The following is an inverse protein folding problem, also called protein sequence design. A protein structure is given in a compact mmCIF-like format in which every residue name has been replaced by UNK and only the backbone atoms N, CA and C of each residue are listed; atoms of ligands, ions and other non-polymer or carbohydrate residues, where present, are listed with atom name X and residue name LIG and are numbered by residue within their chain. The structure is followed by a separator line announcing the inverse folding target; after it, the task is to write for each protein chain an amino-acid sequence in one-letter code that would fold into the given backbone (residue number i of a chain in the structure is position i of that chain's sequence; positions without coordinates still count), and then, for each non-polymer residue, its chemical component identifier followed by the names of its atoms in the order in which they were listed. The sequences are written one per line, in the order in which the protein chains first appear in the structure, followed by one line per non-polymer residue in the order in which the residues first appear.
data_IF_049867456252
#
_entry.id   IF_049867456252
#
_cell.length_a   1.000
_cell.length_b   1.000
_cell.length_c   1.000
_cell.angle_alpha   90.00
_cell.angle_beta   90.00
_cell.angle_gamma   90.00
#
_symmetry.space_group_name_H-M   'P 1'
#
loop_
_entity.id
_entity.type
_entity.pdbx_description
1 polymer ?
#
# COMPACT_ATOMS: atom_id res chain seq x y z
N UNK A 1 -16.50 5.21 -32.43
CA UNK A 1 -15.91 4.25 -31.61
C UNK A 1 -14.75 4.06 -31.64
N UNK A 2 -13.84 4.08 -30.17
CA UNK A 2 -12.24 3.89 -30.51
C UNK A 2 -11.98 2.51 -30.07
N UNK A 3 -11.54 1.66 -31.21
CA UNK A 3 -11.08 0.60 -31.15
C UNK A 3 -8.94 0.39 -30.76
N UNK A 4 -9.53 -0.56 -29.16
CA UNK A 4 -8.12 -0.76 -28.89
C UNK A 4 -7.71 -1.92 -28.64
N UNK A 5 -6.47 -2.08 -29.11
CA UNK A 5 -5.92 -3.12 -29.24
C UNK A 5 -6.10 -4.36 -27.89
N UNK A 6 -6.26 -3.40 -26.65
CA UNK A 6 -6.64 -4.51 -25.35
C UNK A 6 -7.67 -3.75 -24.85
N UNK A 7 -8.74 -4.21 -24.49
CA UNK A 7 -10.01 -4.23 -23.73
C UNK A 7 -10.00 -5.20 -23.01
N UNK A 8 -9.48 -4.15 -21.39
CA UNK A 8 -9.88 -4.91 -20.19
C UNK A 8 -11.46 -4.96 -19.46
N UNK A 9 -12.29 -4.87 -19.99
CA UNK A 9 -13.43 -4.59 -20.11
C UNK A 9 -13.96 -5.79 -19.79
N UNK A 10 -14.27 -6.93 -20.44
CA UNK A 10 -14.55 -8.33 -19.90
C UNK A 10 -13.87 -8.78 -18.98
N UNK A 11 -12.50 -8.55 -18.75
CA UNK A 11 -11.62 -8.63 -17.15
C UNK A 11 -12.03 -8.06 -16.15
N UNK A 12 -12.06 -6.50 -16.45
CA UNK A 12 -13.04 -6.20 -15.19
C UNK A 12 -14.55 -6.59 -14.44
N UNK A 13 -15.45 -6.74 -15.55
CA UNK A 13 -16.16 -7.46 -15.25
C UNK A 13 -16.37 -8.81 -14.42
N UNK A 14 -15.43 -9.50 -15.37
CA UNK A 14 -15.29 -11.00 -14.52
C UNK A 14 -15.10 -11.10 -12.41
N UNK A 15 -13.58 -9.98 -12.24
CA UNK A 15 -13.15 -10.27 -11.54
C UNK A 15 -14.01 -9.19 -10.86
N UNK A 16 -14.68 -8.17 -11.34
CA UNK A 16 -16.13 -7.74 -9.85
C UNK A 16 -17.04 -9.02 -9.61
N UNK A 17 -17.74 -9.70 -10.55
CA UNK A 17 -18.62 -10.36 -10.36
C UNK A 17 -17.80 -11.92 -9.37
N UNK A 18 -16.80 -11.45 -9.25
CA UNK A 18 -15.89 -12.32 -8.70
C UNK A 18 -16.09 -12.21 -6.51
N UNK A 19 -15.71 -10.78 -6.65
CA UNK A 19 -15.44 -10.41 -5.57
C UNK A 19 -17.00 -9.94 -5.15
N UNK A 20 -18.00 -9.59 -5.92
CA UNK A 20 -19.28 -9.53 -5.32
C UNK A 20 -19.55 -10.85 -5.05
N UNK A 21 -19.39 -11.75 -5.28
CA UNK A 21 -19.65 -13.55 -4.96
C UNK A 21 -19.24 -13.87 -3.81
N UNK A 22 -18.03 -12.96 -3.43
CA UNK A 22 -17.41 -13.78 -2.33
C UNK A 22 -17.35 -12.66 -1.30
N UNK A 23 -17.60 -12.91 0.32
CA UNK A 23 -17.68 -12.09 1.37
C UNK A 23 -16.42 -11.64 1.56
N UNK A 24 -15.44 -12.54 1.79
CA UNK A 24 -13.89 -11.88 2.01
C UNK A 24 -13.67 -11.17 1.13
N UNK A 25 -13.48 -11.03 -0.26
CA UNK A 25 -13.26 -10.32 -1.22
C UNK A 25 -13.91 -8.67 -0.98
N UNK A 26 -15.59 -8.83 -0.56
CA UNK A 26 -16.23 -7.57 -0.09
C UNK A 26 -15.09 -6.89 1.35
N UNK A 27 -15.09 -7.39 2.21
CA UNK A 27 -14.43 -6.90 3.23
C UNK A 27 -12.97 -6.31 2.77
N UNK A 28 -12.55 -7.14 2.10
CA UNK A 28 -10.52 -6.35 1.54
C UNK A 28 -11.04 -5.26 1.00
N UNK A 29 -12.10 -5.75 -0.64
CA UNK A 29 -12.49 -4.45 -1.02
C UNK A 29 -12.90 -3.14 -0.39
N UNK A 30 -13.59 -3.20 0.88
CA UNK A 30 -14.39 -2.32 1.74
C UNK A 30 -13.74 -1.89 2.82
N UNK A 31 -12.06 -2.41 3.14
CA UNK A 31 -10.88 -1.69 4.07
C UNK A 31 -9.96 -0.71 2.94
N UNK A 32 -9.89 -1.71 1.32
CA UNK A 32 -9.46 -0.86 0.28
C UNK A 32 -9.96 0.68 0.08
N UNK A 33 -11.31 0.48 0.21
CA UNK A 33 -12.15 1.74 -0.48
C UNK A 33 -12.12 2.69 1.31
N UNK A 34 -12.27 2.28 2.26
CA UNK A 34 -11.75 2.88 3.51
C UNK A 34 -10.70 3.73 3.77
N UNK A 35 -9.41 3.08 2.88
CA UNK A 35 -8.08 3.27 3.67
C UNK A 35 -8.12 4.88 2.19
N UNK A 36 -8.39 4.00 0.77
CA UNK A 36 -8.35 5.51 -0.19
C UNK A 36 -8.86 6.96 -0.04
N UNK A 37 -10.44 6.79 0.85
CA UNK A 37 -11.03 7.74 1.62
C UNK A 37 -10.48 8.42 2.37
N UNK A 38 -9.38 7.93 3.26
CA UNK A 38 -8.79 8.31 4.18
C UNK A 38 -7.75 8.97 3.60
N UNK A 39 -7.00 9.01 2.67
CA UNK A 39 -6.08 9.11 2.32
C UNK A 39 -6.12 10.31 0.87
N UNK A 40 -7.43 10.43 0.42
CA UNK A 40 -7.76 11.63 -0.42
C UNK A 40 -8.01 12.66 0.61
N UNK A 41 -9.53 12.18 1.43
CA UNK A 41 -10.11 13.31 2.91
C UNK A 41 -8.76 14.48 3.26
N UNK A 42 -8.31 13.22 3.93
CA UNK A 42 -7.09 13.62 5.20
C UNK A 42 -5.97 15.23 4.38
N UNK A 43 -5.80 14.99 3.08
CA UNK A 43 -5.46 15.89 2.85
C UNK A 43 -5.71 16.96 2.39
N UNK A 44 -6.78 16.82 2.31
CA UNK A 44 -7.84 18.26 2.29
C UNK A 44 -8.32 18.53 3.52
N UNK A 45 -8.76 17.62 4.50
CA UNK A 45 -8.83 19.10 5.98
C UNK A 45 -7.28 19.23 6.54
N UNK A 46 -6.82 18.58 6.55
CA UNK A 46 -4.78 19.44 6.66
C UNK A 46 -4.65 20.58 6.22
N UNK A 47 -4.65 21.80 7.15
CA UNK A 47 -3.61 22.35 6.70
C UNK A 47 -2.42 22.93 6.57
N UNK A 48 -1.85 23.18 5.32
CA UNK A 48 -0.23 23.20 5.26
C UNK A 48 0.24 24.03 5.99
N UNK A 49 1.06 23.59 7.41
CA UNK A 49 1.54 25.00 8.42
C UNK A 49 3.15 25.00 8.10
N UNK A 50 3.66 24.09 7.75
CA UNK A 50 5.21 24.02 7.63
C UNK A 50 5.77 22.76 6.24
N UNK A 51 6.99 23.30 6.17
CA UNK A 51 7.22 21.90 4.74
C UNK A 51 7.48 20.67 5.12
N UNK A 52 7.33 20.37 6.68
CA UNK A 52 7.39 18.89 7.56
C UNK A 52 5.97 18.04 6.83
N UNK A 53 4.71 18.78 7.36
CA UNK A 53 3.69 18.88 7.33
C UNK A 53 3.44 18.62 5.40
N UNK A 54 3.82 19.35 4.54
CA UNK A 54 3.90 19.24 3.14
C UNK A 54 4.58 18.09 2.84
N UNK A 55 5.39 17.98 3.46
CA UNK A 55 5.91 16.70 2.91
C UNK A 55 5.30 15.28 3.06
N UNK A 56 5.01 15.09 4.32
CA UNK A 56 3.77 13.96 5.02
C UNK A 56 2.89 14.06 3.83
N UNK A 57 1.92 14.91 3.51
CA UNK A 57 0.93 15.33 2.93
C UNK A 57 1.33 14.84 1.35
N UNK A 58 2.34 15.27 0.84
CA UNK A 58 3.00 15.00 -0.47
C UNK A 58 3.04 13.15 -0.40
N UNK A 59 3.48 12.65 0.29
CA UNK A 59 3.97 11.09 0.67
C UNK A 59 2.73 10.59 1.05
N UNK A 60 1.55 11.19 1.42
CA UNK A 60 0.25 10.47 1.66
C UNK A 60 -0.76 10.58 0.33
N UNK A 61 -0.74 11.64 -0.79
CA UNK A 61 -0.99 11.44 -1.95
C UNK A 61 -0.42 10.93 -2.93
N UNK A 62 0.67 10.10 -2.62
CA UNK A 62 1.56 9.43 -3.34
C UNK A 62 1.29 8.03 -2.74
N UNK A 63 0.97 7.44 -1.71
CA UNK A 63 0.47 6.33 -0.90
C UNK A 63 -1.02 6.42 -1.67
N UNK A 64 -2.14 7.10 -1.79
CA UNK A 64 -3.23 6.95 -2.72
C UNK A 64 -3.30 6.84 -4.45
N UNK A 65 -2.25 7.08 -5.14
CA UNK A 65 -1.86 7.30 -6.23
C UNK A 65 -1.60 6.22 -6.42
N UNK A 66 -0.62 5.42 -5.97
CA UNK A 66 0.11 4.32 -5.72
C UNK A 66 -1.06 2.87 -5.51
N UNK A 67 -2.26 3.32 -4.55
CA UNK A 67 -2.75 2.04 -4.22
C UNK A 67 -4.17 2.14 -5.20
N UNK A 68 -4.76 3.66 -5.74
CA UNK A 68 -5.28 3.30 -6.67
C UNK A 68 -5.28 2.78 -7.73
N UNK A 69 -4.32 3.17 -8.32
CA UNK A 69 -3.56 2.68 -9.88
C UNK A 69 -3.49 0.85 -9.81
N UNK A 70 -2.66 0.76 -8.57
CA UNK A 70 -2.87 -1.08 -7.59
C UNK A 70 -4.17 -1.96 -8.12
N UNK A 71 -5.17 -0.94 -7.28
CA UNK A 71 -6.58 -1.51 -7.33
C UNK A 71 -6.76 -1.82 -8.95
N UNK A 72 -6.79 -0.53 -9.60
CA UNK A 72 -7.28 -0.97 -11.59
C UNK A 72 -6.41 -2.10 -12.33
N UNK A 73 -4.77 -2.21 -11.58
CA UNK A 73 -4.31 -2.90 -12.41
C UNK A 73 -4.84 -3.80 -12.11
N UNK A 74 -4.50 -4.65 -10.86
CA UNK A 74 -5.79 -5.49 -10.32
C UNK A 74 -6.89 -6.53 -10.87
N UNK A 75 -7.43 -4.78 -10.89
CA UNK A 75 -9.58 -5.57 -11.43
C UNK A 75 -9.04 -5.51 -12.86
N UNK A 76 -8.07 -4.91 -13.78
CA UNK A 76 -7.81 -5.13 -15.28
C UNK A 76 -7.00 -6.60 -15.43
N UNK A 77 -6.47 -7.50 -14.17
CA UNK A 77 -5.69 -8.67 -14.80
C UNK A 77 -4.11 -7.99 -15.05
N UNK A 78 -3.92 -7.13 -13.77
CA UNK A 78 -2.08 -6.82 -14.57
C UNK A 78 -1.94 -7.29 -13.28
N UNK A 79 -1.30 -8.34 -12.76
CA UNK A 79 -0.87 -8.54 -11.28
C UNK A 79 0.27 -7.90 -11.66
N UNK A 80 1.58 -8.60 -12.80
CA UNK A 80 2.70 -8.24 -11.87
C UNK A 80 3.13 -6.39 -12.02
N UNK A 81 2.19 -5.77 -12.38
CA UNK A 81 1.92 -4.16 -13.11
C UNK A 81 1.45 -3.84 -10.92
N UNK A 82 0.36 -4.38 -10.53
CA UNK A 82 -0.22 -4.59 -9.52
C UNK A 82 0.82 -4.63 -8.38
N UNK A 83 1.79 -5.30 -8.33
CA UNK A 83 2.91 -5.39 -7.46
C UNK A 83 3.86 -4.34 -7.49
N UNK A 84 4.60 -4.34 -8.39
CA UNK A 84 5.23 -2.84 -8.62
C UNK A 84 4.57 -1.91 -7.69
N UNK A 85 2.77 -1.43 -8.15
CA UNK A 85 2.43 0.00 -7.39
C UNK A 85 2.38 -0.10 -5.97
N UNK A 86 2.24 -1.70 -5.51
CA UNK A 86 2.44 -2.30 -3.72
C UNK A 86 3.42 -2.04 -3.41
N UNK A 87 4.27 -2.24 -3.79
CA UNK A 87 6.08 -2.08 -3.80
C UNK A 87 6.08 -0.54 -3.42
N UNK A 88 6.14 0.37 -4.38
CA UNK A 88 6.23 1.46 -4.40
C UNK A 88 5.20 2.12 -2.91
N UNK A 89 3.85 1.59 -2.92
CA UNK A 89 2.90 1.66 -1.88
C UNK A 89 4.17 1.70 -0.05
N UNK A 90 4.29 0.54 -0.20
CA UNK A 90 5.54 0.34 0.61
C UNK A 90 6.40 0.87 1.49
N UNK A 91 7.15 1.54 0.14
CA UNK A 91 8.36 2.32 0.59
C UNK A 91 8.13 3.72 1.00
N UNK A 92 7.11 3.94 0.17
CA UNK A 92 6.32 5.58 0.67
C UNK A 92 5.68 5.72 2.02
N UNK A 93 5.38 4.43 2.16
CA UNK A 93 4.38 4.43 4.03
C UNK A 93 5.48 3.94 4.94
N UNK A 94 6.65 3.69 4.30
CA UNK A 94 7.96 3.25 5.75
C UNK A 94 8.21 4.66 5.97
N UNK A 95 8.31 4.99 4.86
CA UNK A 95 9.36 6.27 5.27
C UNK A 95 8.44 7.24 5.95
N UNK A 96 6.74 7.24 5.51
CA UNK A 96 6.41 8.25 6.60
C UNK A 96 6.31 7.70 7.92
N UNK A 97 6.34 6.00 8.52
CA UNK A 97 5.93 5.88 8.95
C UNK A 97 7.78 6.17 10.19
N UNK A 98 8.68 6.19 9.54
CA UNK A 98 9.85 6.48 10.07
C UNK A 98 9.86 8.10 10.52
N UNK A 99 9.81 8.63 9.75
CA UNK A 99 8.94 10.36 10.08
C UNK A 99 8.24 10.96 10.73
N UNK A 100 6.95 10.31 11.37
CA UNK A 100 6.34 9.91 12.39
C UNK A 100 6.99 9.62 13.81
N UNK A 101 7.80 8.50 13.77
CA UNK A 101 8.32 8.03 14.83
C UNK A 101 9.83 8.66 15.21
N UNK A 102 10.36 9.60 14.42
CA UNK A 102 12.08 10.19 14.38
C UNK A 102 11.79 11.27 13.55
N UNK A 103 11.05 12.16 14.39
CA UNK A 103 11.56 13.90 13.36
C UNK A 103 12.32 14.67 13.20
N UNK A 104 14.01 14.40 13.63
CA UNK A 104 15.14 14.44 13.44
C UNK A 104 15.55 13.59 11.92
N UNK A 105 14.89 12.09 11.78
CA UNK A 105 14.54 12.01 10.36
C UNK A 105 14.12 13.02 8.95
N UNK A 106 13.10 13.21 9.37
CA UNK A 106 12.29 13.71 8.29
C UNK A 106 13.18 15.27 8.33
N UNK A 107 13.72 15.82 9.72
CA UNK A 107 14.55 17.30 9.44
C UNK A 107 16.38 16.77 8.31
N UNK A 108 16.43 15.71 8.88
CA UNK A 108 17.88 15.69 7.66
C UNK A 108 17.33 14.71 6.52
N UNK A 109 16.14 14.91 6.36
CA UNK A 109 15.80 14.34 4.69
C UNK A 109 15.41 15.72 3.98
N UNK A 110 14.94 16.96 4.60
CA UNK A 110 15.23 17.85 4.04
C UNK A 110 16.09 18.76 3.75
N UNK A 111 17.11 18.63 4.84
CA UNK A 111 18.56 19.52 5.13
C UNK A 111 19.66 18.70 4.24
N UNK A 112 19.51 17.46 3.95
CA UNK A 112 20.54 16.65 3.35
C UNK A 112 20.72 16.86 2.12
N UNK A 113 22.00 17.14 1.33
CA UNK A 113 21.97 16.82 0.09
C UNK A 113 21.59 15.67 -0.68
N UNK A 114 21.51 15.71 -1.68
CA UNK A 114 20.60 14.90 -2.80
C UNK A 114 21.78 13.25 -2.43
N UNK A 115 23.14 13.24 -2.71
CA UNK A 115 24.14 11.66 -2.40
C UNK A 115 23.50 11.35 -0.35
N UNK A 116 24.10 12.07 0.19
CA UNK A 116 23.54 11.62 1.45
C UNK A 116 21.69 11.38 1.55
N UNK A 117 20.90 12.04 1.24
CA UNK A 117 19.93 11.83 1.46
C UNK A 117 19.30 10.03 0.14
N UNK A 118 20.12 10.32 -0.55
CA UNK A 118 19.37 9.20 -1.32
C UNK A 118 20.33 7.58 -0.87
N UNK A 119 21.70 7.92 0.32
CA UNK A 119 22.33 6.94 0.89
C UNK A 119 21.68 6.47 2.06
N UNK A 120 21.37 7.18 2.75
CA UNK A 120 20.87 7.34 3.84
C UNK A 120 19.35 6.90 4.70
N UNK A 121 18.57 7.34 3.11
CA UNK A 121 17.04 6.76 3.06
C UNK A 121 16.54 6.07 2.33
N UNK A 122 17.76 5.46 1.38
CA UNK A 122 17.72 4.24 0.98
C UNK A 122 16.39 3.47 1.30
N UNK A 123 15.72 2.50 0.79
CA UNK A 123 14.61 1.46 1.64
C UNK A 123 15.19 0.59 2.09
N UNK A 124 16.35 -0.17 1.93
CA UNK A 124 16.51 -1.05 2.95
C UNK A 124 17.24 -0.20 4.09
N UNK A 125 17.73 1.01 4.22
CA UNK A 125 17.84 1.55 5.12
C UNK A 125 16.88 2.11 6.43
N UNK A 126 15.80 2.50 6.02
CA UNK A 126 14.56 2.80 6.20
C UNK A 126 13.77 1.92 7.05
N UNK A 127 13.91 0.48 6.40
CA UNK A 127 13.10 -0.34 7.01
C UNK A 127 14.00 -1.53 8.35
N UNK A 128 15.74 -1.20 8.08
CA UNK A 128 16.25 -1.52 9.18
C UNK A 128 16.00 -0.62 10.57
N UNK A 129 15.78 0.78 9.97
CA UNK A 129 15.74 1.71 11.12
C UNK A 129 14.49 1.62 11.89
N UNK A 130 13.47 1.29 11.26
CA UNK A 130 12.05 0.72 11.52
C UNK A 130 12.23 -0.31 12.87
N UNK A 131 12.67 -1.25 11.79
CA UNK A 131 12.94 -2.53 12.48
C UNK A 131 13.76 -2.39 14.05
N UNK A 132 15.04 -1.58 14.16
CA UNK A 132 15.97 -0.84 15.28
C UNK A 132 14.74 -0.42 15.98
N UNK A 133 13.89 0.34 15.70
CA UNK A 133 12.74 0.94 16.45
C UNK A 133 11.83 -0.07 17.07
N UNK A 134 11.57 -0.66 16.47
CA UNK A 134 10.38 -2.17 17.46
C UNK A 134 11.37 -3.19 17.75
N UNK A 135 12.53 -2.95 17.48
CA UNK A 135 12.93 -4.04 18.72
C UNK A 135 13.46 -5.46 17.74
N UNK A 136 12.45 -5.59 16.19
CA UNK A 136 13.08 -6.88 15.34
C UNK A 136 14.38 -6.67 14.96
N UNK A 137 14.77 -8.68 15.17
CA UNK A 137 15.65 -8.85 14.71
C UNK A 137 15.42 -9.65 13.42
N UNK A 138 14.75 -9.98 12.86
CA UNK A 138 13.58 -11.64 12.01
C UNK A 138 13.99 -10.79 10.83
N UNK A 139 14.22 -9.50 10.57
CA UNK A 139 13.82 -8.79 9.40
C UNK A 139 13.00 -9.11 8.76
N UNK A 140 11.39 -8.73 9.53
CA UNK A 140 10.14 -9.33 8.76
C UNK A 140 9.93 -7.97 7.42
N UNK A 141 10.50 -7.14 7.37
CA UNK A 141 9.80 -5.93 6.94
C UNK A 141 10.73 -6.22 5.59
N UNK A 142 11.76 -6.80 5.80
CA UNK A 142 12.71 -7.11 4.69
C UNK A 142 12.11 -7.92 3.62
N UNK A 143 11.52 -9.59 4.47
CA UNK A 143 10.80 -10.15 3.96
C UNK A 143 9.53 -9.95 3.52
N UNK A 144 9.25 -9.45 3.83
CA UNK A 144 7.64 -8.82 2.93
C UNK A 144 7.95 -7.94 2.33
N UNK A 145 8.90 -7.04 2.21
CA UNK A 145 8.97 -6.41 0.59
C UNK A 145 10.28 -7.55 -0.32
N UNK A 146 10.44 -8.56 -0.20
CA UNK A 146 11.63 -9.42 -1.03
C UNK A 146 10.50 -10.27 -1.86
N UNK A 147 9.12 -10.63 -0.73
CA UNK A 147 8.28 -10.95 -2.30
C UNK A 147 7.66 -10.69 -2.95
N UNK A 148 7.21 -8.83 -2.86
CA UNK A 148 6.83 -7.87 -3.93
C UNK A 148 7.60 -7.35 -4.91
N UNK A 149 8.83 -7.58 -4.80
CA UNK A 149 10.05 -7.45 -5.59
C UNK A 149 10.65 -8.12 -6.53
N UNK A 150 10.72 -9.21 -5.85
CA UNK A 150 10.67 -10.48 -6.78
C UNK A 150 9.40 -10.67 -7.54
N UNK A 151 8.28 -10.99 -6.99
CA UNK A 151 7.09 -10.89 -8.20
C UNK A 151 6.47 -10.05 -8.90
N UNK A 152 7.15 -8.65 -8.63
CA UNK A 152 6.62 -7.26 -8.95
C UNK A 152 7.69 -6.67 -10.30
N UNK A 153 8.82 -6.77 -9.65
CA UNK A 153 9.18 -5.77 -10.26
C UNK A 153 10.69 -6.74 -11.15
N UNK A 154 11.63 -7.45 -10.23
CA UNK A 154 12.27 -8.41 -10.78
C UNK A 154 12.08 -9.36 -12.21
N UNK A 155 13.43 -9.44 -13.12
CA UNK A 155 13.27 -10.54 -14.12
C UNK A 155 13.64 -11.56 -13.62
N UNK A 156 13.02 -12.22 -12.88
CA UNK A 156 13.42 -13.63 -12.01
C UNK A 156 12.88 -15.16 -12.22
N UNK A 157 13.29 -15.50 -12.07
CA UNK A 157 12.03 -17.14 -12.73
C UNK A 157 11.26 -17.09 -11.66
N UNK A 158 11.02 -16.56 -10.50
CA UNK A 158 10.01 -16.50 -9.58
C UNK A 158 9.05 -15.58 -9.81
N UNK A 159 9.29 -14.17 -10.78
CA UNK A 159 8.71 -13.83 -10.66
C UNK A 159 7.47 -13.61 -12.46
N UNK A 160 8.17 -14.43 -13.10
CA UNK A 160 7.78 -15.30 -14.18
C UNK A 160 6.87 -16.09 -13.66
N UNK A 161 6.58 -16.90 -12.73
CA UNK A 161 5.60 -17.29 -12.45
C UNK A 161 4.29 -16.75 -12.08
N UNK A 162 4.06 -15.41 -11.83
CA UNK A 162 3.05 -14.61 -12.05
C UNK A 162 2.08 -14.01 -12.99
N UNK A 163 3.28 -14.28 -14.57
CA UNK A 163 2.35 -14.17 -15.82
C UNK A 163 2.24 -15.53 -16.42
N UNK A 164 2.83 -16.79 -15.72
CA UNK A 164 2.39 -17.99 -16.81
C UNK A 164 1.77 -19.23 -15.16
N UNK A 165 0.54 -18.71 -15.34
CA UNK A 165 -0.19 -19.42 -14.69
C UNK A 165 -0.38 -20.96 -15.48
N UNK A 166 -0.28 -21.84 -14.48
CA UNK A 166 0.06 -23.17 -15.06
C UNK A 166 0.94 -23.59 -16.69
N UNK A 167 1.94 -23.03 -15.74
CA UNK A 167 3.29 -22.82 -16.96
C UNK A 167 2.92 -22.12 -17.90
N UNK A 168 1.70 -21.73 -18.90
CA UNK A 168 0.84 -21.07 -20.14
C UNK A 168 1.56 -19.63 -19.25
N UNK A 169 2.74 -19.02 -20.62
CA UNK A 169 2.83 -17.25 -20.00
C UNK A 169 1.69 -16.76 -20.90
N UNK A 170 1.18 -16.10 -20.45
CA UNK A 170 -0.23 -14.85 -20.52
C UNK A 170 0.87 -13.59 -21.38
N UNK A 171 0.12 -12.94 -22.45
CA UNK A 171 0.90 -12.01 -22.72
C UNK A 171 -0.30 -10.83 -22.42
N UNK A 172 -0.01 -9.73 -21.57
CA UNK A 172 -0.81 -8.63 -21.44
C UNK A 172 -1.64 -9.32 -20.44
N UNK A 173 -3.28 -8.87 -20.01
CA UNK A 173 -4.08 -8.94 -18.94
C UNK A 173 -4.63 -10.14 -18.95
N UNK A 174 -5.11 -10.76 -17.98
CA UNK A 174 -5.85 -12.10 -17.94
C UNK A 174 -6.43 -12.21 -16.83
N UNK A 175 -7.78 -13.10 -16.75
CA UNK A 175 -8.34 -13.57 -15.61
C UNK A 175 -8.03 -14.29 -14.77
N UNK A 176 -7.62 -13.90 -13.32
CA UNK A 176 -7.41 -15.06 -12.37
C UNK A 176 -7.86 -14.85 -11.27
N UNK A 177 -8.84 -15.96 -10.66
CA UNK A 177 -9.34 -15.48 -9.36
C UNK A 177 -8.38 -15.93 -8.08
N UNK A 178 -7.47 -16.81 -8.73
CA UNK A 178 -6.35 -16.93 -7.09
C UNK A 178 -5.42 -15.88 -7.32
N UNK A 179 -5.00 -15.66 -7.74
CA UNK A 179 -3.88 -14.10 -8.05
C UNK A 179 -4.86 -12.59 -7.79
N UNK A 180 -5.84 -13.08 -8.04
CA UNK A 180 -7.06 -11.55 -7.76
C UNK A 180 -7.19 -11.91 -6.15
N UNK A 181 -7.61 -12.44 -5.53
CA UNK A 181 -7.56 -12.57 -4.29
C UNK A 181 -6.41 -12.95 -3.51
N UNK A 182 -5.09 -13.06 -3.92
CA UNK A 182 -4.06 -12.83 -3.24
C UNK A 182 -4.10 -11.55 -2.66
N UNK A 183 -4.18 -10.61 -3.96
CA UNK A 183 -3.42 -9.44 -4.07
C UNK A 183 -4.31 -8.48 -3.86
N UNK A 184 -5.56 -8.49 -3.99
CA UNK A 184 -6.32 -8.22 -2.85
C UNK A 184 -6.70 -7.89 -1.49
N UNK A 185 -6.12 -9.07 -0.97
CA UNK A 185 -5.82 -9.11 0.85
C UNK A 185 -4.39 -8.39 0.75
N UNK A 186 -3.31 -8.56 -0.22
CA UNK A 186 -1.98 -7.86 0.24
C UNK A 186 -2.41 -6.32 0.00
N UNK A 187 -3.07 -6.00 -1.07
CA UNK A 187 -3.28 -4.69 -1.17
C UNK A 187 -4.25 -3.55 0.08
N UNK A 188 -5.08 -4.97 0.57
CA UNK A 188 -5.86 -4.30 1.83
C UNK A 188 -4.81 -4.31 3.03
N UNK A 189 -4.10 -4.97 3.24
CA UNK A 189 -3.24 -4.64 3.87
C UNK A 189 -2.59 -3.47 4.16
N UNK A 190 -1.71 -3.49 2.87
CA UNK A 190 -0.85 -2.46 2.64
C UNK A 190 -1.40 -0.75 2.83
N UNK A 191 -2.56 -0.52 2.30
CA UNK A 191 -3.74 0.45 2.32
C UNK A 191 -3.71 0.78 3.31
N UNK A 192 -4.10 -0.33 4.61
CA UNK A 192 -4.32 -0.30 5.53
C UNK A 192 -3.52 0.56 6.22
N UNK A 193 -1.86 -0.40 6.80
CA UNK A 193 -1.02 0.01 6.54
C UNK A 193 -0.62 1.99 6.59
N UNK A 194 -0.39 2.08 5.11
CA UNK A 194 -0.68 3.69 5.12
C UNK A 194 -1.46 4.27 4.99
N UNK A 195 -2.93 4.55 5.20
CA UNK A 195 -3.33 5.14 5.85
C UNK A 195 -3.85 5.25 7.32
N UNK A 196 -3.37 4.22 8.31
CA UNK A 196 -3.17 4.45 9.64
C UNK A 196 -1.74 5.07 9.78
N UNK A 197 -0.44 5.08 9.03
CA UNK A 197 0.50 6.18 9.30
C UNK A 197 0.18 7.40 9.01
N UNK A 198 -0.94 7.79 7.96
CA UNK A 198 -1.51 9.35 8.14
C UNK A 198 -2.31 9.62 9.02
N UNK A 199 -3.60 8.68 9.23
CA UNK A 199 -3.95 9.32 10.45
C UNK A 199 -2.96 9.66 12.02
N UNK A 200 -2.26 8.36 12.05
CA UNK A 200 -1.19 8.72 13.32
C UNK A 200 -0.47 10.50 13.31
N UNK A 201 0.34 10.72 11.71
CA UNK A 201 0.62 11.86 11.73
C UNK A 201 -0.03 13.18 11.88
N UNK A 202 -1.57 13.08 10.94
CA UNK A 202 -2.64 14.00 11.15
C UNK A 202 -2.53 15.09 12.25
N UNK A 203 -2.70 14.44 13.82
CA UNK A 203 -3.48 14.89 14.86
C UNK A 203 -4.16 15.31 14.54
N UNK A 204 -4.98 15.40 16.17
CA UNK A 204 -6.82 15.87 15.85
C UNK A 204 -7.00 16.98 15.98
N UNK A 205 -6.49 17.85 15.01
CA UNK A 205 -6.31 19.27 15.64
C UNK A 205 -7.99 19.72 14.73
N UNK A 206 -8.59 19.03 14.04
CA UNK A 206 -9.64 19.93 13.67
C UNK A 206 -10.90 18.73 13.68
N UNK A 207 -12.15 19.26 13.71
CA UNK A 207 -13.38 18.47 13.68
C UNK A 207 -13.36 17.38 12.41
N UNK A 208 -12.92 18.24 11.32
CA UNK A 208 -13.01 17.71 10.23
C UNK A 208 -12.07 16.43 10.42
N UNK A 209 -10.88 16.55 10.32
CA UNK A 209 -9.77 15.16 10.25
C UNK A 209 -9.98 14.65 11.69
N UNK A 210 -10.46 14.50 12.87
CA UNK A 210 -11.07 13.67 13.47
C UNK A 210 -12.18 13.03 12.74
N UNK A 211 -13.86 13.60 12.35
CA UNK A 211 -14.05 12.74 11.71
C UNK A 211 -13.94 11.76 10.88
N UNK A 212 -12.68 11.67 10.24
CA UNK A 212 -12.00 11.03 8.86
C UNK A 212 -11.41 10.14 9.56
N UNK A 213 -10.56 10.57 10.64
CA UNK A 213 -10.19 9.11 11.51
C UNK A 213 -10.77 8.10 12.12
N UNK A 214 -12.17 8.96 12.51
CA UNK A 214 -12.72 7.75 13.40
C UNK A 214 -13.37 6.50 12.48
N UNK A 215 -14.22 7.38 11.57
CA UNK A 215 -14.76 6.55 10.18
C UNK A 215 -13.63 5.56 10.14
N UNK A 216 -12.27 6.06 9.52
CA UNK A 216 -11.31 4.98 8.95
C UNK A 216 -11.06 3.97 10.20
N UNK A 217 -11.09 4.64 11.24
CA UNK A 217 -10.25 3.56 12.81
C UNK A 217 -11.30 2.26 12.84
N UNK A 218 -12.67 2.82 12.84
CA UNK A 218 -13.84 1.57 12.95
C UNK A 218 -13.47 0.61 11.47
N UNK A 219 -13.76 1.10 10.12
CA UNK A 219 -13.55 0.04 9.18
C UNK A 219 -12.15 -0.50 9.36
N UNK A 220 -11.14 -0.10 9.54
CA UNK A 220 -9.71 -1.00 9.79
C UNK A 220 -9.56 -1.55 11.44
N UNK A 221 -10.62 -1.11 12.50
CA UNK A 221 -11.17 -2.41 13.48
C UNK A 221 -11.51 -3.48 13.22
N UNK A 222 -12.85 -3.18 12.32
CA UNK A 222 -13.73 -4.48 11.55
C UNK A 222 -12.87 -5.39 11.25
N UNK A 223 -12.00 -4.51 10.23
CA UNK A 223 -11.52 -5.67 9.50
C UNK A 223 -10.43 -6.38 9.95
N UNK A 224 -9.49 -6.07 10.82
CA UNK A 224 -8.37 -6.65 11.64
C UNK A 224 -8.81 -7.05 12.53
N UNK A 225 -10.04 -7.19 13.00
CA UNK A 225 -10.83 -8.51 14.20
C UNK A 225 -11.00 -9.64 13.25
N UNK A 226 -11.60 -9.76 11.68
CA UNK A 226 -11.65 -10.82 10.67
C UNK A 226 -10.38 -11.34 10.56
N UNK A 227 -9.48 -10.67 10.12
CA UNK A 227 -8.24 -10.78 9.15
C UNK A 227 -6.78 -11.10 9.88
N UNK A 228 -6.67 -9.57 10.93
CA UNK A 228 -5.56 -9.72 11.72
C UNK A 228 -5.78 -10.48 12.99
N UNK A 229 -5.63 -11.69 13.80
CA UNK A 229 -5.59 -12.27 14.92
C UNK A 229 -4.57 -11.74 14.96
N UNK A 230 -4.47 -11.44 17.05
CA UNK A 230 -3.38 -11.11 17.74
C UNK A 230 -2.59 -11.58 18.38
N UNK A 231 -2.15 -12.16 18.09
CA UNK A 231 -0.84 -13.17 18.24
C UNK A 231 -0.12 -13.60 17.05
N UNK A 232 -0.18 -13.42 15.51
CA UNK A 232 0.44 -13.94 14.63
C UNK A 232 0.36 -12.98 13.22
N UNK A 233 -0.56 -12.44 13.38
CA UNK A 233 -0.78 -11.42 12.07
C UNK A 233 0.55 -10.45 12.44
N UNK A 234 1.37 -10.43 11.77
CA UNK A 234 2.49 -9.41 10.89
C UNK A 234 1.83 -7.68 10.40
N UNK A 235 1.52 -7.44 11.67
CA UNK A 235 1.23 -6.21 11.48
C UNK A 235 2.73 -4.99 10.96
N UNK A 236 2.86 -4.67 10.28
CA UNK A 236 4.07 -4.12 9.73
C UNK A 236 4.91 -3.09 10.86
N UNK A 237 3.79 -2.23 11.80
CA UNK A 237 4.36 -1.34 12.58
C UNK A 237 3.56 -1.22 13.86
N UNK A 238 3.55 -2.45 14.58
CA UNK A 238 3.60 -3.17 15.98
C UNK A 238 5.05 -3.45 16.40
#
# INVERSE_FOLDING_TARGET
MLDYLLDETPIVAQHDAIIAANVDLRDHLSMINAALDCLSRLPEALRERDSDELTMLRLSIRCFNSGAAALRLLRCGYFQPCLTMVRDLIEVYFLMDLFNRDRDSLTRWHSSPEKVRKRDFKPVKVRERLDALDGYKDQRRAKAYALLSTYGAHPSPDGFSLISPDNLTQIGPFPDQTRLRALLEELAQHLAYAADVVVTFAQEDSGAVAAVAVRYRQALNHWRKRYLPTEQSHWPGN
#
